data_IF_848318845528
#
_entry.id   IF_848318845528
#
_cell.length_a   1.000
_cell.length_b   1.000
_cell.length_c   1.000
_cell.angle_alpha   90.00
_cell.angle_beta   90.00
_cell.angle_gamma   90.00
#
_symmetry.space_group_name_H-M   'P 1'
#
loop_
_entity.id
_entity.type
_entity.pdbx_description
1 polymer ?
#
# COMPACT_ATOMS: atom_id res chain seq x y z
N UNK A 1 1.99 22.50 -41.20
CA UNK A 1 2.87 21.26 -40.96
C UNK A 1 2.79 21.48 -39.41
N UNK A 2 1.88 21.01 -38.22
CA UNK A 2 1.74 20.69 -37.34
C UNK A 2 2.45 19.49 -36.88
N UNK A 3 3.69 19.19 -36.34
CA UNK A 3 4.53 18.18 -36.07
C UNK A 3 4.80 17.89 -34.70
N UNK A 4 3.68 17.04 -33.94
CA UNK A 4 3.66 16.87 -32.17
C UNK A 4 2.32 15.62 -32.45
N UNK A 5 2.43 14.55 -32.16
CA UNK A 5 3.12 14.20 -31.03
C UNK A 5 4.06 12.57 -30.95
N UNK A 6 5.04 12.81 -31.37
CA UNK A 6 5.83 10.88 -31.12
C UNK A 6 6.10 11.27 -29.35
N UNK A 7 5.63 11.90 -28.68
CA UNK A 7 6.06 12.23 -27.17
C UNK A 7 4.64 11.78 -26.65
N UNK A 8 3.55 11.70 -27.02
CA UNK A 8 2.27 11.19 -26.37
C UNK A 8 1.87 9.91 -26.45
N UNK A 9 2.41 9.37 -27.61
CA UNK A 9 2.55 8.12 -27.89
C UNK A 9 3.29 7.11 -26.92
N UNK A 10 4.63 7.48 -26.74
CA UNK A 10 5.74 6.64 -26.00
C UNK A 10 5.36 6.77 -24.13
N UNK A 11 4.17 7.59 -23.94
CA UNK A 11 3.97 7.99 -22.68
C UNK A 11 2.62 6.91 -22.53
N UNK A 12 2.04 6.98 -23.02
CA UNK A 12 0.67 5.83 -23.07
C UNK A 12 1.06 4.68 -23.59
N UNK A 13 2.50 3.99 -23.69
CA UNK A 13 2.79 3.13 -23.95
C UNK A 13 3.44 3.08 -22.86
N UNK A 14 4.48 3.30 -22.29
CA UNK A 14 4.87 3.48 -20.93
C UNK A 14 3.53 2.65 -19.70
N UNK A 15 2.83 3.55 -19.76
CA UNK A 15 1.63 3.34 -18.67
C UNK A 15 1.06 1.91 -18.99
N UNK A 16 0.99 1.39 -20.42
CA UNK A 16 0.29 0.27 -21.50
C UNK A 16 1.39 -0.95 -20.75
N UNK A 17 2.62 -0.90 -20.55
CA UNK A 17 3.30 -2.20 -20.39
C UNK A 17 3.55 -2.70 -18.94
N UNK A 18 3.29 -1.83 -18.24
CA UNK A 18 3.03 -1.64 -16.69
C UNK A 18 1.52 -2.76 -15.81
N UNK A 19 0.71 -2.57 -17.19
CA UNK A 19 -0.76 -3.50 -16.99
C UNK A 19 -0.16 -4.80 -17.22
N UNK A 20 0.88 -4.95 -18.16
CA UNK A 20 0.70 -6.53 -18.79
C UNK A 20 1.16 -7.88 -17.71
N UNK A 21 1.89 -7.37 -16.35
CA UNK A 21 2.33 -8.41 -15.69
C UNK A 21 1.48 -8.45 -14.63
N UNK A 22 0.34 -9.09 -14.55
CA UNK A 22 -0.46 -9.70 -13.64
C UNK A 22 -2.34 -9.11 -13.07
N UNK A 23 -2.79 -9.56 -14.44
CA UNK A 23 -4.35 -9.57 -14.23
C UNK A 23 -5.05 -8.16 -14.30
N UNK A 24 -6.02 -7.73 -15.27
CA UNK A 24 -7.09 -6.97 -15.63
C UNK A 24 -7.96 -7.58 -13.69
N UNK A 25 -7.82 -7.25 -12.97
CA UNK A 25 -8.68 -7.34 -11.65
C UNK A 25 -9.69 -5.60 -12.19
N UNK A 26 -10.66 -5.70 -12.01
CA UNK A 26 -11.45 -4.19 -11.38
C UNK A 26 -10.74 -3.64 -10.41
N UNK A 27 -9.51 -2.76 -10.93
CA UNK A 27 -8.76 -2.07 -9.95
C UNK A 27 -10.08 -1.39 -9.41
N UNK A 28 -11.26 -0.68 -9.49
CA UNK A 28 -11.77 0.26 -8.35
C UNK A 28 -12.86 -0.97 -8.00
N UNK A 29 -13.67 -0.56 -6.77
CA UNK A 29 -14.52 -1.12 -5.92
C UNK A 29 -14.91 0.42 -5.61
N UNK A 30 -16.69 -0.02 -5.44
CA UNK A 30 -17.54 0.84 -4.62
C UNK A 30 -17.77 0.00 -3.36
N UNK A 31 -17.91 -1.27 -3.92
CA UNK A 31 -18.86 -1.96 -2.30
C UNK A 31 -17.87 -3.51 -2.53
N UNK A 32 -17.90 -4.04 -1.30
CA UNK A 32 -17.21 -5.86 -1.35
C UNK A 32 -17.73 -6.63 -2.56
N UNK A 33 -18.98 -6.23 -3.36
CA UNK A 33 -19.58 -7.15 -4.55
C UNK A 33 -19.24 -6.51 -5.65
N UNK A 34 -17.87 -5.59 -5.67
CA UNK A 34 -17.30 -5.19 -7.34
C UNK A 34 -16.18 -6.23 -7.05
N UNK A 35 -15.58 -6.64 -6.10
CA UNK A 35 -14.28 -7.50 -6.29
C UNK A 35 -14.67 -8.91 -6.38
N UNK A 36 -13.84 -9.76 -7.18
CA UNK A 36 -13.27 -11.02 -7.23
C UNK A 36 -13.42 -11.72 -5.65
N UNK A 37 -13.77 -13.15 -5.73
CA UNK A 37 -13.97 -13.51 -4.71
C UNK A 37 -11.99 -13.62 -3.94
N UNK A 38 -12.09 -13.88 -2.87
CA UNK A 38 -11.20 -13.15 -1.73
C UNK A 38 -10.22 -12.48 -2.20
N UNK A 39 -10.69 -11.08 -2.57
CA UNK A 39 -10.38 -9.56 -2.53
C UNK A 39 -10.81 -8.88 -1.68
N UNK A 40 -10.17 -7.94 -1.37
CA UNK A 40 -11.70 -7.09 -0.53
C UNK A 40 -11.74 -5.67 -1.27
N UNK A 41 -12.69 -5.09 -0.63
CA UNK A 41 -12.61 -3.42 -1.33
C UNK A 41 -12.31 -2.03 -0.66
N UNK A 42 -11.17 -1.69 -0.34
CA UNK A 42 -10.23 -0.91 0.00
C UNK A 42 -9.90 0.24 -0.17
N UNK A 43 -10.34 1.13 0.26
CA UNK A 43 -9.81 2.61 -0.92
C UNK A 43 -10.00 2.75 -2.51
N UNK A 44 -11.44 2.17 -2.36
CA UNK A 44 -12.10 2.26 -3.68
C UNK A 44 -11.06 0.81 -4.46
N UNK A 45 -10.26 0.41 -4.02
CA UNK A 45 -9.83 -1.13 -4.84
C UNK A 45 -9.34 -2.26 -4.25
N UNK A 46 -10.27 -3.10 -5.38
CA UNK A 46 -10.10 -4.36 -4.78
C UNK A 46 -8.75 -5.15 -5.03
N UNK A 47 -8.49 -5.29 -3.59
CA UNK A 47 -6.71 -5.74 -2.78
C UNK A 47 -6.94 -6.63 -1.64
N UNK A 48 -5.79 -7.40 -2.12
CA UNK A 48 -5.30 -9.15 -0.69
C UNK A 48 -5.61 -8.26 0.23
N UNK A 49 -6.65 -9.27 0.98
CA UNK A 49 -6.83 -9.14 2.42
C UNK A 49 -5.81 -9.65 3.15
N UNK A 50 -5.74 -9.71 4.57
CA UNK A 50 -4.62 -9.92 5.54
C UNK A 50 -4.47 -11.49 5.78
N UNK A 51 -3.67 -11.73 5.88
CA UNK A 51 -3.28 -13.41 5.74
C UNK A 51 -4.06 -14.36 4.53
N UNK A 52 -4.53 -13.43 3.67
CA UNK A 52 -4.51 -14.57 1.95
C UNK A 52 -3.56 -15.29 1.59
N UNK A 53 -4.14 -16.39 0.83
CA UNK A 53 -3.09 -17.00 -0.01
C UNK A 53 -2.65 -16.80 -0.83
N UNK A 54 -3.07 -15.16 -1.49
CA UNK A 54 -2.95 -14.61 -2.56
C UNK A 54 -1.59 -14.43 -2.33
N UNK A 55 0.09 -14.41 -3.29
CA UNK A 55 0.69 -13.78 -3.05
C UNK A 55 0.90 -12.19 -3.42
N UNK A 56 1.91 -11.00 -2.63
CA UNK A 56 2.09 -10.20 -3.18
C UNK A 56 3.08 -9.69 -3.68
N UNK A 57 3.07 -8.61 -4.77
CA UNK A 57 4.46 -8.32 -4.98
C UNK A 57 4.73 -6.90 -4.92
N UNK A 58 4.22 -6.13 -4.02
CA UNK A 58 4.24 -4.93 -3.42
C UNK A 58 3.09 -4.59 -2.58
N UNK A 59 3.56 -3.42 -2.03
CA UNK A 59 2.80 -2.99 -0.59
C UNK A 59 1.50 -2.78 -0.74
N UNK A 60 1.36 -2.07 -2.08
CA UNK A 60 -0.22 -1.11 -3.31
C UNK A 60 -0.94 -2.99 -3.18
N UNK A 61 -0.32 -3.84 -3.24
CA UNK A 61 -1.33 -5.19 -3.33
C UNK A 61 -1.99 -5.55 -2.40
N UNK A 62 -2.12 -5.20 -1.01
CA UNK A 62 -2.63 -5.42 0.15
C UNK A 62 -3.61 -3.98 0.51
N UNK A 63 -4.52 -4.81 1.24
CA UNK A 63 -5.63 -3.83 1.40
C UNK A 63 -4.96 -2.80 2.46
N UNK A 64 -5.58 -1.48 2.39
CA UNK A 64 -4.95 -0.31 3.21
C UNK A 64 -4.90 -1.23 4.71
N UNK A 65 -3.46 -0.52 5.27
CA UNK A 65 -3.06 -0.54 6.46
C UNK A 65 -2.29 -2.21 6.66
N UNK A 66 -2.36 -2.71 5.71
CA UNK A 66 -1.58 -4.31 5.49
C UNK A 66 -0.50 -4.17 4.09
N UNK A 67 0.94 -4.52 4.62
CA UNK A 67 2.28 -4.64 3.99
C UNK A 67 2.70 -6.28 3.21
N UNK A 68 3.02 -5.84 2.25
CA UNK A 68 3.49 -6.93 1.95
C UNK A 68 4.87 -7.57 2.54
N UNK A 69 4.92 -8.72 3.19
CA UNK A 69 6.44 -8.94 3.45
C UNK A 69 6.89 -10.22 2.13
N UNK A 70 8.15 -10.06 2.48
CA UNK A 70 8.75 -11.39 1.49
C UNK A 70 9.99 -12.04 2.70
N UNK A 71 9.94 -13.12 2.32
CA UNK A 71 10.90 -13.71 3.27
C UNK A 71 11.77 -14.74 2.16
N UNK A 72 12.94 -14.06 2.04
CA UNK A 72 14.19 -14.89 0.98
C UNK A 72 13.77 -14.78 -0.25
N UNK A 73 13.02 -16.17 -1.25
CA UNK A 73 12.92 -16.12 -2.49
C UNK A 73 11.10 -16.61 -2.44
N UNK A 74 10.79 -17.17 -1.03
CA UNK A 74 9.14 -17.28 -0.90
C UNK A 74 8.29 -16.10 -1.88
N UNK A 75 7.27 -16.26 -2.16
CA UNK A 75 5.74 -15.31 -2.41
C UNK A 75 5.98 -14.46 -1.40
N UNK A 76 5.38 -13.38 -1.67
CA UNK A 76 5.23 -12.24 -0.95
C UNK A 76 3.58 -12.77 -0.50
N UNK A 77 3.21 -12.01 0.76
CA UNK A 77 2.01 -12.11 1.63
C UNK A 77 1.86 -10.45 2.03
N UNK A 78 0.76 -10.35 2.88
CA UNK A 78 0.09 -9.73 2.75
C UNK A 78 -0.43 -10.28 4.44
N UNK A 79 0.88 -10.03 5.11
CA UNK A 79 1.17 -10.74 6.56
C UNK A 79 1.36 -9.90 8.31
N UNK A 80 1.40 -8.14 7.59
CA UNK A 80 2.23 -7.48 7.91
C UNK A 80 1.09 -6.20 8.31
N UNK A 81 0.41 -6.49 9.53
CA UNK A 81 -0.76 -5.07 10.13
C UNK A 81 -0.27 -4.40 10.79
N UNK A 82 -0.71 -3.26 9.88
CA UNK A 82 -0.60 -1.70 10.72
C UNK A 82 -2.11 -1.02 10.79
N UNK A 83 -3.15 -1.95 10.60
CA UNK A 83 -4.36 -0.87 10.64
C UNK A 83 -4.69 -0.66 12.58
N UNK A 84 -5.04 0.90 12.33
CA UNK A 84 -5.49 0.72 13.57
C UNK A 84 -7.03 -0.43 14.38
N UNK A 85 -7.23 -0.42 15.96
CA UNK A 85 -8.10 -1.14 16.62
C UNK A 85 -9.49 -0.60 15.69
N UNK A 86 -10.77 -1.49 15.96
CA UNK A 86 -11.95 -0.98 15.45
C UNK A 86 -11.99 0.36 16.40
N UNK A 87 -11.30 0.44 17.68
CA UNK A 87 -11.67 1.80 18.62
C UNK A 87 -10.62 2.94 18.34
N UNK A 88 -9.64 2.55 17.12
CA UNK A 88 -9.42 3.45 16.79
C UNK A 88 -7.94 3.75 17.00
N UNK A 89 -7.38 3.18 18.17
CA UNK A 89 -5.94 2.76 18.90
C UNK A 89 -4.95 2.20 18.18
N UNK A 90 -3.99 1.97 18.95
CA UNK A 90 -2.59 1.40 17.93
C UNK A 90 -2.25 1.05 19.65
N UNK A 91 -1.54 -0.61 19.05
CA UNK A 91 -1.36 -1.22 20.08
C UNK A 91 -0.30 -1.16 20.78
N UNK A 92 0.92 -0.06 20.34
CA UNK A 92 2.05 0.34 21.04
C UNK A 92 1.86 1.79 21.33
N UNK A 93 1.90 2.94 22.29
CA UNK A 93 1.96 4.13 22.42
C UNK A 93 2.30 4.87 21.22
N UNK A 94 3.95 3.97 20.81
CA UNK A 94 5.16 5.26 20.17
C UNK A 94 4.08 5.69 18.64
N UNK A 95 3.34 4.63 18.50
CA UNK A 95 1.87 4.76 17.72
C UNK A 95 1.01 5.87 17.60
N UNK A 96 0.26 6.17 16.28
CA UNK A 96 -0.71 6.79 16.86
C UNK A 96 -1.67 6.53 15.34
N UNK A 97 -3.05 6.31 15.53
CA UNK A 97 -3.56 6.25 13.84
C UNK A 97 -4.42 7.52 13.20
N UNK A 98 -3.30 7.49 12.38
CA UNK A 98 -3.85 8.26 10.95
C UNK A 98 -4.08 7.83 10.20
N UNK A 99 -5.38 8.08 9.25
CA UNK A 99 -6.21 7.74 8.70
C UNK A 99 -6.55 5.84 8.20
N UNK A 100 -6.50 5.46 9.55
CA UNK A 100 -6.73 3.87 9.56
C UNK A 100 -5.40 3.19 9.53
N UNK A 101 -4.17 3.60 9.56
CA UNK A 101 -2.60 3.26 9.88
C UNK A 101 -2.16 3.64 11.15
N UNK A 102 -1.53 2.76 12.01
CA UNK A 102 -0.88 3.08 13.03
C UNK A 102 0.54 2.81 12.51
N UNK A 103 0.80 4.52 12.63
CA UNK A 103 2.01 4.99 11.88
C UNK A 103 2.98 5.78 13.53
N UNK A 104 4.24 5.34 13.31
CA UNK A 104 4.95 6.14 14.38
C UNK A 104 4.66 7.75 14.50
N UNK A 105 5.15 8.29 15.72
CA UNK A 105 4.56 9.54 15.80
C UNK A 105 6.41 9.94 15.72
N UNK A 106 6.32 11.35 15.85
CA UNK A 106 7.71 12.79 15.45
C UNK A 106 8.32 12.12 16.89
N UNK A 107 9.98 11.90 15.90
CA UNK A 107 11.22 11.41 16.98
C UNK A 107 10.96 10.15 17.39
N UNK A 108 10.14 9.08 16.91
CA UNK A 108 10.20 7.54 17.50
C UNK A 108 11.11 7.15 16.27
N UNK A 109 11.43 5.87 16.52
CA UNK A 109 12.18 4.93 16.11
C UNK A 109 11.43 4.15 15.01
N UNK A 110 11.69 4.26 13.87
CA UNK A 110 11.60 4.10 12.60
C UNK A 110 12.64 2.63 11.79
N UNK A 111 13.13 2.27 12.64
CA UNK A 111 13.84 1.21 11.64
C UNK A 111 13.16 -0.10 12.22
N UNK A 112 12.03 -0.42 12.86
CA UNK A 112 10.94 -1.13 13.53
C UNK A 112 10.12 -1.60 12.12
N UNK A 113 9.51 -2.50 12.22
CA UNK A 113 8.35 -2.53 11.19
C UNK A 113 7.52 -1.83 11.26
N UNK A 114 6.97 -0.96 10.61
CA UNK A 114 5.46 -0.11 10.35
C UNK A 114 5.86 1.07 9.77
N UNK A 115 5.15 1.97 9.15
CA UNK A 115 5.19 3.47 8.53
C UNK A 115 5.69 4.43 9.91
N UNK A 116 5.82 5.40 9.54
CA UNK A 116 5.51 6.98 10.40
C UNK A 116 4.26 7.06 10.11
N UNK A 117 3.94 8.24 11.02
CA UNK A 117 2.52 8.94 10.66
C UNK A 117 2.25 9.87 9.50
N UNK A 118 1.00 9.90 8.99
CA UNK A 118 1.22 10.55 7.76
C UNK A 118 2.17 11.90 8.05
N UNK A 119 2.82 12.54 6.59
CA UNK A 119 3.37 13.78 6.86
C UNK A 119 4.73 13.32 7.45
N UNK A 120 5.22 12.37 8.05
CA UNK A 120 6.81 12.04 8.31
C UNK A 120 7.63 11.16 7.80
N UNK A 121 8.20 11.18 7.45
CA UNK A 121 9.10 10.15 6.77
C UNK A 121 10.32 9.52 7.57
N UNK A 122 11.07 8.33 7.37
CA UNK A 122 11.73 7.48 8.05
C UNK A 122 12.99 7.95 7.97
N UNK A 123 13.68 9.32 8.36
CA UNK A 123 14.84 9.92 8.15
C UNK A 123 16.25 9.22 9.80
N UNK A 124 17.04 9.33 8.96
CA UNK A 124 18.62 8.64 10.43
C UNK A 124 18.00 8.01 11.66
N UNK A 125 16.81 7.06 10.83
CA UNK A 125 16.53 6.05 12.34
C UNK A 125 15.30 6.93 12.52
N UNK A 126 14.57 8.07 12.38
CA UNK A 126 13.50 8.34 13.21
C UNK A 126 12.64 9.11 12.47
N UNK A 127 11.22 9.25 12.53
CA UNK A 127 9.84 9.62 12.04
C UNK A 127 10.38 11.52 12.14
N UNK A 128 10.17 12.17 11.20
CA UNK A 128 11.05 13.08 11.01
C UNK A 128 9.79 14.25 10.18
N UNK A 129 9.81 15.25 10.31
CA UNK A 129 8.98 16.11 8.85
C UNK A 129 9.60 16.07 8.01
N UNK A 130 9.02 15.36 6.89
CA UNK A 130 9.80 15.76 5.28
C UNK A 130 8.28 16.09 4.57
N UNK A 131 8.89 16.89 3.19
CA UNK A 131 8.16 17.28 2.24
C UNK A 131 8.85 16.39 1.20
N UNK A 132 7.91 15.70 0.32
CA UNK A 132 7.61 15.09 -0.50
C UNK A 132 7.81 15.55 -2.05
#
# INVERSE_FOLDING_TARGET
MTCLPLLIVTIIMVYSINVAAGGQFKDACSSQADCDAGLECSKNKCLIPFDSPTPCSTGWDCVHGVWCTRSGTDPGKCDADFRCSPSGECEHPDKECDDGICGYKEYEDCRRPGPCKSGLICKDGFCLKGHY
#
